data_IF_712018922339
#
_entry.id   IF_712018922339
#
_cell.length_a   1.000
_cell.length_b   1.000
_cell.length_c   1.000
_cell.angle_alpha   90.00
_cell.angle_beta   90.00
_cell.angle_gamma   90.00
#
_symmetry.space_group_name_H-M   'P 1'
#
loop_
_entity.id
_entity.type
_entity.pdbx_description
1 polymer ?
#
# COMPACT_ATOMS: atom_id res chain seq x y z
N UNK A 1 5.90 -0.84 9.37
CA UNK A 1 6.38 -2.13 8.75
C UNK A 1 7.21 -2.51 8.47
N UNK A 2 8.19 -3.35 8.19
CA UNK A 2 9.55 -4.30 7.57
C UNK A 2 8.97 -4.80 6.08
N UNK A 3 9.56 -3.68 5.47
CA UNK A 3 9.97 -3.37 3.91
C UNK A 3 10.22 -5.01 3.23
N UNK A 4 10.70 -5.92 4.46
CA UNK A 4 10.80 -6.97 3.64
C UNK A 4 9.63 -8.07 3.69
N UNK A 5 8.88 -8.03 4.68
CA UNK A 5 7.32 -8.89 4.92
C UNK A 5 6.55 -8.61 4.23
N UNK A 6 6.49 -9.06 2.79
CA UNK A 6 5.40 -8.69 2.00
C UNK A 6 4.06 -9.22 2.55
N UNK A 7 3.94 -10.30 2.75
CA UNK A 7 2.63 -10.82 3.14
C UNK A 7 2.00 -10.34 4.22
N UNK A 8 2.86 -9.39 5.36
CA UNK A 8 2.04 -8.51 5.69
C UNK A 8 1.71 -7.28 4.73
N UNK A 9 2.46 -6.62 4.35
CA UNK A 9 2.02 -5.36 3.43
C UNK A 9 1.19 -5.91 2.62
N UNK A 10 0.98 -6.53 1.84
CA UNK A 10 -0.07 -7.18 1.32
C UNK A 10 -1.40 -7.39 1.34
N UNK A 11 -1.53 -7.94 3.05
CA UNK A 11 -2.41 -7.58 3.61
C UNK A 11 -2.92 -6.42 4.12
N UNK A 12 -2.45 -5.28 3.79
CA UNK A 12 -2.71 -4.06 4.36
C UNK A 12 -2.92 -3.30 3.30
N UNK A 13 -2.86 -3.76 2.32
CA UNK A 13 -3.55 -3.55 0.75
C UNK A 13 -4.86 -3.64 0.91
N UNK A 14 -5.53 -4.66 1.53
CA UNK A 14 -6.83 -4.97 1.50
C UNK A 14 -7.79 -3.92 2.26
N UNK A 15 -8.76 -2.88 1.57
CA UNK A 15 -8.82 -1.89 1.95
C UNK A 15 -10.73 -2.15 1.98
N UNK A 16 -11.45 -1.40 3.09
CA UNK A 16 -13.02 -1.25 2.94
C UNK A 16 -13.35 -0.62 2.31
N UNK A 17 -13.01 -0.04 1.07
CA UNK A 17 -13.66 0.81 0.08
C UNK A 17 -13.07 0.06 -1.46
N UNK A 18 -13.78 -0.15 -2.14
CA UNK A 18 -13.72 -0.79 -3.39
C UNK A 18 -12.47 0.03 -4.27
N UNK A 19 -12.72 0.97 -4.70
CA UNK A 19 -11.65 2.41 -4.94
C UNK A 19 -10.23 1.90 -4.69
N UNK A 20 -10.17 1.79 -3.44
CA UNK A 20 -8.89 1.66 -2.52
C UNK A 20 -8.21 0.04 -2.77
N UNK A 21 -9.04 -0.53 -2.99
CA UNK A 21 -8.81 -1.78 -3.43
C UNK A 21 -8.14 -2.09 -5.15
N UNK A 22 -9.02 -1.33 -5.63
CA UNK A 22 -8.44 -1.52 -7.31
C UNK A 22 -7.12 -0.63 -7.66
N UNK A 23 -6.98 0.03 -6.60
CA UNK A 23 -5.77 1.46 -6.87
C UNK A 23 -4.77 0.61 -5.99
N UNK A 24 -4.63 0.40 -4.89
CA UNK A 24 -3.55 0.01 -3.89
C UNK A 24 -3.20 -1.65 -3.86
N UNK A 25 -3.90 -2.58 -4.30
CA UNK A 25 -3.41 -3.87 -4.79
C UNK A 25 -2.62 -4.66 -5.73
N UNK A 26 -3.41 -3.15 -7.22
CA UNK A 26 -2.32 -3.97 -8.13
C UNK A 26 -0.84 -2.86 -8.34
N UNK A 27 -1.08 -1.71 -7.67
CA UNK A 27 -0.04 -1.41 -7.68
C UNK A 27 1.22 -1.79 -6.44
N UNK A 28 0.88 -2.54 -5.45
CA UNK A 28 1.62 -3.40 -4.39
C UNK A 28 2.14 -5.17 -5.81
N UNK A 29 1.25 -5.31 -6.40
CA UNK A 29 1.38 -6.46 -7.36
C UNK A 29 2.59 -6.32 -7.96
N UNK A 30 2.28 -5.18 -8.61
CA UNK A 30 3.40 -5.01 -9.83
C UNK A 30 4.51 -4.20 -9.90
N UNK A 31 4.36 -2.94 -8.66
CA UNK A 31 4.94 -1.82 -8.81
C UNK A 31 5.71 -1.49 -7.85
N UNK A 32 5.50 -2.28 -6.39
CA UNK A 32 6.07 -2.58 -5.05
C UNK A 32 7.74 -3.46 -5.01
N UNK A 33 7.68 -4.06 -5.89
CA UNK A 33 9.22 -4.69 -6.04
C UNK A 33 10.20 -3.82 -7.08
N UNK A 34 9.58 -2.86 -7.53
CA UNK A 34 10.63 -2.17 -8.15
C UNK A 34 10.51 -1.09 -7.50
N UNK A 35 10.27 -0.61 -6.55
CA UNK A 35 10.35 0.53 -5.26
C UNK A 35 11.86 0.68 -4.85
N UNK A 36 12.38 1.52 -4.47
CA UNK A 36 13.75 1.79 -3.44
C UNK A 36 13.30 1.23 -2.00
N UNK A 37 14.07 1.12 -0.87
CA UNK A 37 14.16 0.57 0.23
C UNK A 37 12.97 1.83 0.71
N UNK A 38 13.85 3.76 0.38
CA UNK A 38 13.16 4.42 1.02
C UNK A 38 11.25 4.57 0.13
N UNK A 39 11.48 4.55 -0.99
CA UNK A 39 9.86 4.37 -1.24
C UNK A 39 9.60 3.49 -0.81
N UNK A 40 9.68 1.72 -0.69
CA UNK A 40 9.32 1.03 0.53
C UNK A 40 8.43 1.62 1.74
N UNK A 41 9.60 2.11 2.44
CA UNK A 41 8.85 2.79 3.39
C UNK A 41 8.05 3.99 3.84
N UNK A 42 8.20 4.66 2.53
CA UNK A 42 7.03 5.40 2.20
C UNK A 42 5.72 5.23 2.10
N UNK A 43 5.45 3.90 1.19
CA UNK A 43 4.60 3.34 0.39
C UNK A 43 3.90 2.91 2.01
N UNK A 44 4.77 2.06 2.19
CA UNK A 44 4.86 1.26 4.04
C UNK A 44 3.74 2.09 5.17
N UNK A 45 3.81 3.37 5.21
CA UNK A 45 3.90 4.59 6.29
C UNK A 45 2.65 4.97 5.49
N UNK A 46 2.20 4.94 4.03
CA UNK A 46 0.66 5.66 3.77
C UNK A 46 -0.05 4.74 4.06
N UNK A 47 0.52 3.32 3.88
CA UNK A 47 -0.93 2.08 4.37
C UNK A 47 -0.92 2.12 5.69
N UNK A 48 -0.84 2.91 6.51
CA UNK A 48 -0.78 3.16 8.12
C UNK A 48 -2.20 4.03 8.78
N UNK A 49 -2.22 4.87 6.85
CA UNK A 49 -3.49 5.67 7.38
C UNK A 49 -5.03 4.98 6.96
N UNK A 50 -6.46 6.00 7.57
CA UNK A 50 -7.09 5.13 7.23
C UNK A 50 -7.69 5.37 5.64
N UNK A 51 -8.72 4.68 5.51
CA UNK A 51 -9.59 4.63 4.37
C UNK A 51 -10.02 6.17 3.51
N UNK A 52 -10.63 6.81 4.51
CA UNK A 52 -10.83 8.19 4.11
C UNK A 52 -9.91 8.89 3.67
N UNK A 53 -8.87 8.99 4.44
CA UNK A 53 -7.76 9.63 4.68
C UNK A 53 -6.82 9.40 2.57
N UNK A 54 -6.67 7.97 2.79
CA UNK A 54 -6.06 7.64 1.48
C UNK A 54 -7.50 8.02 0.12
N UNK A 55 -8.35 7.91 0.25
CA UNK A 55 -9.10 8.17 -0.73
C UNK A 55 -9.43 9.92 -1.32
N UNK A 56 -8.84 10.63 0.03
CA UNK A 56 -9.13 11.92 -0.43
C UNK A 56 -7.49 12.37 -1.08
N UNK A 57 -6.59 11.81 -1.22
CA UNK A 57 -5.45 12.13 -1.64
C UNK A 57 -5.27 11.12 -3.27
N UNK A 58 -6.54 10.18 -3.42
CA UNK A 58 -6.17 9.55 -4.96
C UNK A 58 -7.48 10.73 -5.60
#
# INVERSE_FOLDING_TARGET
MDINNKARIHWACRRGMRELDISIMPFFEHEYDSLSDDEKRIFIRLLECDDPDLFNWL
#
